data_IF_467583121874
#
_entry.id   IF_467583121874
#
_cell.length_a   1.000
_cell.length_b   1.000
_cell.length_c   1.000
_cell.angle_alpha   90.00
_cell.angle_beta   90.00
_cell.angle_gamma   90.00
#
_symmetry.space_group_name_H-M   'P 1'
#
loop_
_entity.id
_entity.type
_entity.pdbx_description
1 polymer ?
#
# COMPACT_ATOMS: atom_id res chain seq x y z
N UNK A 1 -17.98 36.72 40.62
CA UNK A 1 -16.47 36.45 40.33
C UNK A 1 -16.45 35.01 40.11
N UNK A 2 -17.02 34.27 40.86
CA UNK A 2 -16.77 32.86 41.50
C UNK A 2 -17.00 31.38 40.28
N UNK A 3 -17.31 31.85 39.22
CA UNK A 3 -18.48 31.46 37.93
C UNK A 3 -17.18 31.14 36.88
N UNK A 4 -16.65 32.00 36.41
CA UNK A 4 -15.24 32.42 35.07
C UNK A 4 -14.12 31.14 35.73
N UNK A 5 -13.93 30.81 36.92
CA UNK A 5 -12.63 29.98 37.17
C UNK A 5 -12.93 28.71 36.95
N UNK A 6 -14.37 28.42 37.61
CA UNK A 6 -14.75 26.81 36.94
C UNK A 6 -14.76 26.33 35.53
N UNK A 7 -15.68 27.19 35.31
CA UNK A 7 -15.70 27.34 33.55
C UNK A 7 -13.71 26.58 32.93
N UNK A 8 -12.95 27.22 33.36
CA UNK A 8 -11.62 27.33 33.06
C UNK A 8 -10.87 26.00 33.30
N UNK A 9 -11.38 25.42 34.47
CA UNK A 9 -11.19 24.19 35.16
C UNK A 9 -11.50 23.00 34.04
N UNK A 10 -12.70 23.14 33.35
CA UNK A 10 -14.04 22.10 33.04
C UNK A 10 -13.16 22.32 31.07
N UNK A 11 -13.44 23.56 30.62
CA UNK A 11 -12.21 23.49 29.24
C UNK A 11 -10.48 22.69 29.48
N UNK A 12 -9.77 22.57 30.59
CA UNK A 12 -8.86 22.35 30.48
C UNK A 12 -8.89 20.91 30.79
N UNK A 13 -9.50 20.44 31.48
CA UNK A 13 -10.08 19.10 31.56
C UNK A 13 -10.29 17.79 30.27
N UNK A 14 -11.26 18.51 29.98
CA UNK A 14 -12.00 18.50 28.34
C UNK A 14 -10.89 18.51 27.64
N UNK A 15 -9.63 19.09 27.57
CA UNK A 15 -8.87 19.13 26.43
C UNK A 15 -7.24 18.17 26.84
N UNK A 16 -7.17 18.21 28.21
CA UNK A 16 -6.83 17.12 28.28
C UNK A 16 -7.42 15.54 27.89
N UNK A 17 -8.24 15.59 28.40
CA UNK A 17 -9.14 13.78 27.89
C UNK A 17 -9.14 14.21 26.54
N UNK A 18 -9.97 14.66 25.82
CA UNK A 18 -9.81 14.61 24.21
C UNK A 18 -7.87 14.22 23.98
N UNK A 19 -6.91 15.10 24.39
CA UNK A 19 -5.66 14.81 23.56
C UNK A 19 -5.38 13.62 24.38
N UNK A 20 -5.63 12.70 25.14
CA UNK A 20 -5.28 11.45 25.67
C UNK A 20 -6.05 10.58 25.00
N UNK A 21 -7.21 10.54 24.77
CA UNK A 21 -8.15 10.06 24.10
C UNK A 21 -7.53 9.67 22.08
N UNK A 22 -6.90 10.74 21.75
CA UNK A 22 -6.82 10.60 20.36
C UNK A 22 -5.40 9.73 20.49
N UNK A 23 -4.74 9.69 21.23
CA UNK A 23 -2.98 9.21 21.51
C UNK A 23 -2.82 7.83 21.52
N UNK A 24 -3.88 6.99 22.83
CA UNK A 24 -4.40 5.79 23.05
C UNK A 24 -4.73 4.80 22.03
N UNK A 25 -5.38 5.14 20.95
CA UNK A 25 -5.90 4.54 19.92
C UNK A 25 -4.85 4.74 18.41
N UNK A 26 -3.90 5.09 18.40
CA UNK A 26 -2.65 4.99 17.58
C UNK A 26 -1.62 4.00 17.82
N UNK A 27 -2.67 2.61 17.64
CA UNK A 27 -1.09 1.45 17.62
C UNK A 27 -1.08 1.17 16.18
N UNK A 28 0.03 1.60 15.55
CA UNK A 28 0.23 1.54 14.36
C UNK A 28 -0.02 -0.30 14.49
N UNK A 29 -1.27 -0.26 13.83
CA UNK A 29 -1.49 -2.33 13.22
C UNK A 29 -0.30 -2.09 12.14
N UNK A 30 0.77 -2.88 12.40
CA UNK A 30 1.72 -3.30 11.55
C UNK A 30 1.21 -4.71 11.09
N UNK A 31 0.08 -4.87 10.65
CA UNK A 31 -0.28 -6.43 9.79
C UNK A 31 -0.44 -5.60 8.34
N UNK A 32 0.56 -5.59 7.68
CA UNK A 32 0.81 -5.21 6.56
C UNK A 32 0.46 -6.38 5.69
N UNK A 33 -1.00 -7.37 5.72
CA UNK A 33 -1.01 -8.65 5.40
C UNK A 33 -0.72 -8.66 3.35
N UNK A 34 0.26 -8.12 3.13
CA UNK A 34 0.57 -7.88 1.47
C UNK A 34 0.75 -9.76 0.85
N UNK A 35 0.41 -10.65 1.96
CA UNK A 35 0.57 -12.25 1.60
C UNK A 35 -0.81 -12.66 0.84
N UNK A 36 -0.65 -13.54 -0.58
CA UNK A 36 -1.50 -13.94 -1.09
C UNK A 36 -1.30 -13.43 -2.71
N UNK A 37 -2.29 -13.60 -3.84
CA UNK A 37 -2.27 -13.38 -4.48
C UNK A 37 -3.25 -12.19 -5.25
N UNK A 38 -2.81 -11.30 -5.97
CA UNK A 38 -3.68 -9.93 -6.39
C UNK A 38 -3.52 -9.50 -7.58
N UNK A 39 -4.52 -9.34 -8.50
CA UNK A 39 -5.04 -8.83 -9.90
C UNK A 39 -4.28 -7.60 -9.90
N UNK A 40 -4.17 -7.40 -10.87
CA UNK A 40 -3.92 -5.85 -11.58
C UNK A 40 -5.28 -5.04 -11.76
N UNK A 41 -5.82 -4.58 -11.06
CA UNK A 41 -7.38 -4.12 -11.50
C UNK A 41 -7.05 -2.33 -11.84
N UNK A 42 -6.18 -1.93 -12.08
CA UNK A 42 -6.31 -0.51 -12.42
C UNK A 42 -4.73 0.05 -12.73
N UNK A 43 -4.52 1.18 -13.39
CA UNK A 43 -3.02 1.98 -13.15
C UNK A 43 -3.60 3.67 -12.91
N UNK A 44 -3.21 4.46 -12.44
CA UNK A 44 -3.37 5.86 -12.68
C UNK A 44 -2.30 6.59 -13.09
N UNK A 45 -2.13 6.84 -14.43
CA UNK A 45 -1.47 7.15 -14.99
C UNK A 45 -1.44 8.70 -15.75
N UNK A 46 -2.14 9.40 -15.84
CA UNK A 46 -2.38 10.58 -16.97
C UNK A 46 -2.97 9.72 -18.64
N UNK A 47 -4.16 9.22 -17.97
CA UNK A 47 -5.63 9.43 -18.96
C UNK A 47 -5.35 8.76 -19.99
N UNK A 48 -4.12 8.25 -20.35
CA UNK A 48 -3.67 7.63 -21.77
C UNK A 48 -3.18 5.80 -21.60
N UNK A 49 -2.58 5.47 -20.39
CA UNK A 49 -2.44 3.88 -20.65
C UNK A 49 -3.15 3.06 -20.07
N UNK A 50 -4.18 2.32 -20.89
CA UNK A 50 -5.08 1.08 -20.64
C UNK A 50 -4.24 0.56 -19.66
N UNK A 51 -4.57 0.43 -18.45
CA UNK A 51 -3.61 -0.79 -17.51
C UNK A 51 -3.50 -1.97 -18.20
N UNK A 52 -2.54 -2.12 -18.20
CA UNK A 52 -2.14 -3.58 -18.60
C UNK A 52 -3.01 -4.82 -17.83
N UNK A 53 -4.17 -5.08 -18.40
CA UNK A 53 -4.73 -6.33 -17.68
C UNK A 53 -4.19 -7.87 -17.66
N UNK A 54 -4.86 -8.89 -16.94
CA UNK A 54 -4.12 -9.83 -16.87
C UNK A 54 -2.84 -10.25 -16.24
N UNK A 55 -2.68 -9.12 -15.28
CA UNK A 55 -1.31 -9.50 -14.74
C UNK A 55 -1.24 -9.85 -13.12
N UNK A 56 -0.99 -10.29 -12.53
CA UNK A 56 -1.08 -10.57 -11.22
C UNK A 56 0.41 -11.10 -10.29
N UNK A 57 0.68 -10.22 -9.30
CA UNK A 57 1.52 -10.37 -8.49
C UNK A 57 0.77 -11.22 -6.70
N UNK A 58 2.14 -12.19 -6.89
CA UNK A 58 1.87 -13.58 -5.65
C UNK A 58 3.16 -12.57 -4.34
N UNK A 59 2.47 -12.59 -2.97
CA UNK A 59 3.37 -12.20 -2.04
C UNK A 59 3.22 -13.65 -1.03
N UNK A 60 4.64 -14.12 -0.78
CA UNK A 60 4.83 -15.30 0.16
C UNK A 60 5.76 -14.82 1.66
N UNK A 61 4.63 -15.42 2.63
CA UNK A 61 5.42 -14.95 3.84
C UNK A 61 6.65 -14.50 4.02
N UNK A 62 7.83 -15.18 3.35
CA UNK A 62 8.77 -15.56 3.36
C UNK A 62 10.07 -14.35 2.93
N UNK A 63 9.20 -13.67 2.28
CA UNK A 63 9.62 -12.25 1.36
C UNK A 63 9.83 -12.44 0.39
N UNK A 64 9.49 -13.43 -0.27
CA UNK A 64 9.48 -13.94 -1.49
C UNK A 64 8.31 -13.64 -2.54
N UNK A 65 7.84 -13.25 -4.13
CA UNK A 65 6.84 -13.31 -4.59
C UNK A 65 7.67 -13.40 -5.92
N UNK A 66 6.40 -13.14 -7.07
CA UNK A 66 6.59 -13.17 -8.31
C UNK A 66 5.46 -12.27 -8.89
N UNK A 67 5.79 -11.94 -10.31
CA UNK A 67 4.66 -11.65 -11.26
C UNK A 67 4.56 -12.52 -12.21
N UNK A 68 3.09 -13.02 -12.60
CA UNK A 68 2.74 -13.39 -13.77
C UNK A 68 1.93 -12.40 -15.03
N UNK A 69 1.84 -13.19 -15.96
CA UNK A 69 0.93 -12.86 -17.02
C UNK A 69 0.52 -13.94 -17.87
N UNK A 70 -1.16 -13.59 -17.56
CA UNK A 70 -1.91 -14.91 -17.32
C UNK A 70 -1.77 -15.54 -19.19
N UNK A 71 -1.39 -14.82 -20.22
CA UNK A 71 -1.24 -15.33 -21.79
C UNK A 71 0.76 -15.71 -21.74
N UNK A 72 1.12 -15.71 -20.50
CA UNK A 72 2.61 -16.16 -20.70
C UNK A 72 2.98 -17.11 -19.53
N UNK A 73 3.41 -18.34 -19.75
CA UNK A 73 4.05 -19.11 -18.76
C UNK A 73 5.06 -18.82 -17.50
N UNK A 74 5.84 -17.78 -18.38
CA UNK A 74 6.87 -17.39 -17.30
C UNK A 74 6.62 -15.93 -16.43
N UNK A 75 7.46 -16.56 -15.50
CA UNK A 75 7.20 -15.52 -14.30
C UNK A 75 8.56 -14.66 -13.37
N UNK A 76 8.18 -13.68 -13.15
CA UNK A 76 9.05 -12.82 -12.77
C UNK A 76 8.97 -12.95 -11.42
N UNK A 77 10.79 -13.37 -10.89
CA UNK A 77 10.55 -13.34 -9.25
C UNK A 77 11.43 -12.33 -8.46
N UNK A 78 10.51 -11.94 -7.23
CA UNK A 78 11.28 -10.98 -6.84
C UNK A 78 11.44 -11.27 -5.45
N UNK A 79 12.07 -10.60 -4.48
CA UNK A 79 12.16 -10.17 -3.15
C UNK A 79 11.93 -9.04 -2.61
N UNK A 80 10.54 -9.27 -1.57
CA UNK A 80 10.01 -8.04 -1.19
C UNK A 80 10.45 -7.58 0.76
N UNK A 81 10.09 -6.41 0.60
CA UNK A 81 10.47 -5.91 1.79
C UNK A 81 9.18 -4.72 1.74
N UNK A 82 8.80 -4.41 3.16
CA UNK A 82 7.31 -3.38 3.77
C UNK A 82 7.96 -2.72 4.89
N UNK A 83 8.30 -1.61 4.81
CA UNK A 83 7.92 -0.68 6.01
C UNK A 83 6.42 0.20 6.11
N UNK A 84 6.08 0.49 7.25
CA UNK A 84 4.78 1.12 7.50
C UNK A 84 4.31 2.12 6.05
N UNK A 85 4.48 2.38 5.15
CA UNK A 85 4.01 3.00 4.41
C UNK A 85 5.06 2.70 2.66
N UNK A 86 6.34 1.92 2.57
CA UNK A 86 6.49 1.87 1.50
C UNK A 86 7.22 0.09 1.22
N UNK A 87 6.79 -0.31 -0.12
CA UNK A 87 6.84 -1.55 -0.92
C UNK A 87 8.53 -1.48 -1.80
N UNK A 88 9.28 -2.44 -1.15
CA UNK A 88 10.22 -2.77 -2.39
C UNK A 88 10.26 -3.81 -2.85
N UNK A 89 10.40 -3.95 -4.11
CA UNK A 89 10.28 -5.31 -4.95
C UNK A 89 11.78 -5.67 -5.87
N UNK A 90 12.76 -6.36 -5.42
CA UNK A 90 14.11 -6.17 -5.56
C UNK A 90 13.46 -8.02 -6.72
N UNK A 91 13.77 -7.87 -8.32
CA UNK A 91 13.62 -8.95 -9.31
C UNK A 91 14.82 -9.34 -9.25
N UNK A 92 14.67 -10.83 -9.07
CA UNK A 92 16.08 -11.69 -8.87
C UNK A 92 16.75 -12.01 -10.79
N UNK A 93 15.92 -11.43 -11.71
CA UNK A 93 16.00 -11.54 -13.14
C UNK A 93 15.83 -10.45 -13.98
N UNK A 94 16.65 -10.50 -15.26
CA UNK A 94 16.08 -9.29 -16.26
C UNK A 94 15.30 -10.18 -17.57
N UNK A 95 14.87 -11.58 -17.12
CA UNK A 95 14.42 -12.29 -18.11
C UNK A 95 13.27 -10.97 -18.52
N UNK A 96 13.30 -10.51 -19.61
CA UNK A 96 12.89 -10.50 -21.10
C UNK A 96 11.43 -9.68 -21.08
N UNK A 97 10.43 -9.89 -19.82
CA UNK A 97 8.94 -9.72 -19.64
C UNK A 97 8.79 -7.95 -19.38
N UNK A 98 9.44 -7.32 -20.44
CA UNK A 98 9.59 -6.09 -20.11
C UNK A 98 9.37 -5.06 -19.33
N UNK A 99 10.56 -4.57 -18.89
CA UNK A 99 11.32 -3.72 -19.03
C UNK A 99 10.23 -2.14 -19.05
N UNK A 100 8.68 -2.28 -18.88
CA UNK A 100 8.31 -0.95 -19.26
C UNK A 100 7.71 -0.18 -18.03
N UNK A 101 7.02 -1.69 -17.36
CA UNK A 101 5.91 -0.87 -16.27
C UNK A 101 6.70 -0.97 -14.74
N UNK A 102 7.43 -1.87 -14.47
CA UNK A 102 8.03 -2.15 -12.82
C UNK A 102 9.45 -1.61 -12.79
N UNK A 103 9.74 -0.73 -14.25
CA UNK A 103 11.10 -0.80 -13.80
C UNK A 103 11.44 0.05 -12.50
N UNK A 104 10.57 0.57 -11.65
CA UNK A 104 10.81 1.12 -10.51
C UNK A 104 10.14 0.16 -9.16
N UNK A 105 11.61 -0.39 -8.81
CA UNK A 105 11.59 -1.39 -7.88
C UNK A 105 11.01 -0.77 -6.32
N UNK A 106 10.54 0.38 -6.17
CA UNK A 106 10.03 1.37 -5.26
C UNK A 106 8.38 1.44 -5.17
N UNK A 107 7.96 1.46 -4.12
CA UNK A 107 6.45 1.94 -4.13
C UNK A 107 6.17 2.19 -3.04
N UNK A 108 4.97 3.77 -2.86
CA UNK A 108 4.56 3.83 -1.67
C UNK A 108 3.23 2.70 -1.77
N UNK A 109 3.37 2.41 -0.59
CA UNK A 109 1.79 1.00 -0.17
C UNK A 109 0.80 1.96 0.47
N UNK A 110 -0.59 2.01 0.03
CA UNK A 110 -1.63 2.13 1.11
C UNK A 110 -2.80 1.19 0.73
N UNK A 111 -3.66 1.01 2.13
CA UNK A 111 -4.58 -0.03 1.69
C UNK A 111 -5.70 1.39 1.75
N UNK A 112 -6.49 0.14 0.53
CA UNK A 112 -7.73 1.67 0.17
C UNK A 112 -9.06 1.47 1.53
N UNK A 113 -10.01 2.20 2.35
CA UNK A 113 -10.59 1.83 3.15
C UNK A 113 -11.78 1.33 3.07
N UNK A 114 -12.26 1.75 1.20
CA UNK A 114 -13.63 1.29 1.07
C UNK A 114 -13.66 0.00 0.53
N UNK A 115 -12.28 -0.95 0.44
CA UNK A 115 -12.16 -2.25 -0.33
C UNK A 115 -10.99 -3.03 0.43
N UNK A 116 -11.45 -4.02 1.57
CA UNK A 116 -10.73 -4.44 2.45
C UNK A 116 -9.79 -5.41 1.80
N UNK A 117 -10.17 -5.51 0.13
CA UNK A 117 -8.90 -6.17 -0.40
C UNK A 117 -8.49 -5.70 -1.75
N UNK A 118 -8.47 -4.19 -1.43
CA UNK A 118 -7.37 -3.51 -2.16
C UNK A 118 -6.31 -2.77 -2.13
N UNK A 119 -5.51 -2.11 -2.60
CA UNK A 119 -4.15 -1.98 -2.38
C UNK A 119 -3.69 -1.00 -3.53
N UNK A 120 -3.30 0.21 -3.09
CA UNK A 120 -2.84 1.57 -3.68
C UNK A 120 -0.93 0.70 -3.88
N UNK A 121 -0.77 1.21 -4.87
CA UNK A 121 0.90 0.73 -4.99
C UNK A 121 1.50 2.15 -5.88
N UNK A 122 2.21 3.25 -5.48
CA UNK A 122 2.39 4.48 -6.32
C UNK A 122 3.73 4.29 -6.29
N UNK A 123 4.20 4.82 -7.44
CA UNK A 123 5.70 4.73 -7.42
C UNK A 123 6.32 6.19 -6.68
N UNK A 124 7.36 5.67 -5.75
CA UNK A 124 8.10 6.49 -4.68
C UNK A 124 8.69 7.54 -5.56
N UNK A 125 9.34 7.32 -6.85
CA UNK A 125 9.74 8.48 -7.56
C UNK A 125 9.35 8.99 -8.52
N UNK A 126 7.72 8.94 -8.57
CA UNK A 126 6.58 9.40 -9.39
C UNK A 126 5.36 8.90 -8.72
N UNK A 127 4.95 10.21 -8.05
CA UNK A 127 3.90 9.78 -6.96
C UNK A 127 2.69 10.17 -7.92
N UNK A 128 2.49 10.68 -9.03
CA UNK A 128 1.64 10.93 -9.78
C UNK A 128 1.03 9.34 -10.85
N UNK A 129 2.15 8.51 -10.76
CA UNK A 129 1.72 7.22 -11.15
C UNK A 129 1.57 5.91 -10.30
N UNK A 130 0.50 5.19 -10.60
CA UNK A 130 1.07 3.70 -9.67
C UNK A 130 0.13 2.93 -10.45
N UNK A 131 -0.67 1.77 -9.36
CA UNK A 131 -1.21 0.29 -9.82
C UNK A 131 -1.84 0.20 -8.56
N UNK A 132 -3.18 -0.12 -8.95
CA UNK A 132 -4.27 -0.77 -8.15
C UNK A 132 -4.11 -2.12 -7.99
N UNK A 133 -4.21 -3.07 -6.99
CA UNK A 133 -4.43 -4.19 -7.26
C UNK A 133 -5.34 -4.55 -6.15
N UNK A 134 -6.60 -5.68 -7.01
CA UNK A 134 -7.44 -6.70 -6.20
C UNK A 134 -6.92 -7.69 -6.03
N UNK A 135 -7.36 -8.28 -4.30
CA UNK A 135 -6.77 -9.31 -3.60
C UNK A 135 -7.92 -10.59 -4.36
N UNK A 136 -7.10 -12.01 -5.23
CA UNK A 136 -7.70 -12.72 -5.60
C UNK A 136 -8.07 -13.58 -4.54
N UNK A 137 -7.40 -14.52 -3.78
CA UNK A 137 -7.41 -15.30 -2.49
C UNK A 137 -5.94 -15.58 -1.85
#
# INVERSE_FOLDING_TARGET
>A
MRTKNQIKFLIMFISTYLFFSFTENYKPENNIILVGKWRVSGMFCSEREEAPEGFSFTFYENGRGYVEYEKISEKDVFNWQTNSDTLKLNFEDNNGIKNILFKKNQFLFRKLPYYKTHIELRYLNFKECGLELGFLE
#
